data_IF_394541621333
#
_entry.id   IF_394541621333
#
_cell.length_a   1.000
_cell.length_b   1.000
_cell.length_c   1.000
_cell.angle_alpha   90.00
_cell.angle_beta   90.00
_cell.angle_gamma   90.00
#
_symmetry.space_group_name_H-M   'P 1'
#
loop_
_entity.id
_entity.type
_entity.pdbx_description
1 polymer ?
#
# COMPACT_ATOMS: atom_id res chain seq x y z
N UNK A 1 0.94 -2.24 5.24
CA UNK A 1 0.67 -1.00 6.10
C UNK A 1 1.19 -0.75 7.49
N UNK A 2 1.46 0.72 7.85
CA UNK A 2 2.42 1.35 8.78
C UNK A 2 1.46 1.84 9.90
N UNK A 3 1.33 2.14 11.06
CA UNK A 3 1.16 3.15 11.80
C UNK A 3 2.25 3.93 12.12
N UNK A 4 1.77 5.11 11.72
CA UNK A 4 2.96 6.47 11.79
C UNK A 4 2.37 7.35 12.92
N UNK A 5 2.94 7.74 14.22
CA UNK A 5 2.33 8.41 15.59
C UNK A 5 2.12 9.98 15.05
N UNK A 6 2.79 10.59 13.82
CA UNK A 6 2.68 11.80 13.25
C UNK A 6 1.65 11.80 13.23
N UNK A 7 0.92 13.86 13.54
CA UNK A 7 0.21 14.16 13.16
C UNK A 7 -1.40 13.88 13.35
N UNK A 8 -1.84 13.38 14.92
CA UNK A 8 -2.62 12.55 15.52
C UNK A 8 -3.21 11.48 14.82
N UNK A 9 -1.32 11.10 14.08
CA UNK A 9 -1.82 9.73 13.38
C UNK A 9 -2.14 9.36 12.23
N UNK A 10 -1.28 8.63 11.52
CA UNK A 10 -1.48 8.13 10.04
C UNK A 10 -1.39 7.12 9.74
N UNK A 11 -2.01 6.16 9.24
CA UNK A 11 -2.09 4.93 9.05
C UNK A 11 -1.61 4.39 7.68
N UNK A 12 -0.64 4.50 6.94
CA UNK A 12 -0.13 4.33 5.59
C UNK A 12 -0.39 2.84 4.97
N UNK A 13 -1.18 2.76 3.82
CA UNK A 13 -1.17 1.72 3.37
C UNK A 13 -0.38 1.54 1.96
N UNK A 14 -0.04 0.76 1.28
CA UNK A 14 0.69 -0.02 -0.42
C UNK A 14 0.19 -0.90 -0.53
N UNK A 15 -0.63 -1.03 -1.80
CA UNK A 15 -0.69 -2.12 -2.68
C UNK A 15 -2.01 -2.73 -2.22
N UNK A 16 -2.12 -4.08 -2.25
CA UNK A 16 -2.92 -5.19 -1.89
C UNK A 16 -3.33 -5.88 -3.75
N UNK A 17 -4.43 -6.71 -2.99
CA UNK A 17 -4.75 -7.25 -4.11
C UNK A 17 -6.27 -7.24 -4.19
N UNK A 18 -6.90 -7.70 -5.32
CA UNK A 18 -8.40 -7.71 -5.53
C UNK A 18 -8.36 -9.09 -6.44
N UNK A 19 -9.08 -9.97 -5.83
CA UNK A 19 -9.29 -11.08 -6.25
C UNK A 19 -10.65 -11.13 -7.19
N UNK A 20 -10.71 -11.58 -8.41
CA UNK A 20 -12.21 -11.96 -9.06
C UNK A 20 -12.80 -12.75 -8.16
N UNK A 21 -14.49 -12.19 -8.18
CA UNK A 21 -15.31 -12.97 -7.65
C UNK A 21 -15.17 -14.83 -7.73
N UNK A 22 -14.96 -15.53 -8.85
CA UNK A 22 -14.42 -16.40 -9.91
C UNK A 22 -12.79 -16.83 -9.47
N UNK A 23 -12.60 -16.52 -8.18
CA UNK A 23 -11.02 -16.66 -8.31
C UNK A 23 -9.69 -16.95 -8.73
N UNK A 24 -10.37 -16.30 -10.20
CA UNK A 24 -8.96 -16.34 -11.14
C UNK A 24 -8.44 -15.31 -11.86
N UNK A 25 -8.62 -14.59 -11.45
CA UNK A 25 -7.91 -13.07 -11.67
C UNK A 25 -7.49 -12.50 -10.08
N UNK A 26 -5.83 -11.99 -10.08
CA UNK A 26 -5.98 -10.96 -9.20
C UNK A 26 -5.02 -9.95 -10.37
N UNK A 27 -5.76 -8.77 -9.44
CA UNK A 27 -5.19 -7.65 -9.45
C UNK A 27 -4.99 -7.09 -8.49
N UNK A 28 -3.36 -6.78 -8.54
CA UNK A 28 -2.61 -6.32 -7.50
C UNK A 28 -2.22 -4.41 -7.99
N UNK A 29 -2.43 -4.22 -6.83
CA UNK A 29 -2.57 -2.18 -6.74
C UNK A 29 -1.38 -1.95 -6.29
N UNK A 30 -0.63 -1.02 -7.06
CA UNK A 30 0.53 -0.29 -6.48
C UNK A 30 0.28 1.36 -6.22
N UNK A 31 -0.69 1.41 -5.87
CA UNK A 31 -0.95 2.58 -4.93
C UNK A 31 -0.68 2.61 -3.55
N UNK A 32 -0.17 4.11 -3.41
CA UNK A 32 -0.15 4.36 -2.04
C UNK A 32 -1.11 5.31 -1.50
N UNK A 33 -1.62 5.10 -0.16
CA UNK A 33 -2.77 5.87 0.91
C UNK A 33 -2.18 6.44 2.22
N UNK A 34 -2.80 7.24 2.66
CA UNK A 34 -2.68 7.55 4.01
C UNK A 34 -4.23 7.54 4.72
N UNK A 35 -4.45 7.03 6.01
CA UNK A 35 -5.70 7.31 6.31
C UNK A 35 -5.18 8.10 7.56
N UNK A 36 -5.81 9.67 7.61
CA UNK A 36 -5.83 10.69 8.68
C UNK A 36 -6.92 9.81 10.08
N UNK A 37 -5.72 9.66 10.78
CA UNK A 37 -6.44 9.13 11.87
C UNK A 37 -7.63 10.08 12.92
N UNK A 38 -6.86 11.28 12.50
CA UNK A 38 -8.40 12.12 13.11
C UNK A 38 -9.29 12.74 12.57
N UNK A 39 -9.24 12.03 11.73
CA UNK A 39 -11.01 12.83 10.71
C UNK A 39 -11.31 11.64 9.68
N UNK A 40 -10.57 10.29 9.76
CA UNK A 40 -11.01 9.02 9.11
C UNK A 40 -10.95 9.16 7.44
N UNK A 41 -10.33 10.13 7.18
CA UNK A 41 -10.67 9.82 5.38
C UNK A 41 -8.95 9.63 4.88
N UNK A 42 -9.53 9.37 4.28
CA UNK A 42 -8.23 8.53 2.85
C UNK A 42 -7.81 9.70 2.28
N UNK A 43 -6.53 9.85 1.73
CA UNK A 43 -5.99 10.42 0.62
C UNK A 43 -4.94 9.77 -0.08
N UNK A 44 -4.91 9.78 -1.44
CA UNK A 44 -4.27 8.87 -2.09
C UNK A 44 -2.98 9.55 -2.40
N UNK A 45 -1.52 9.34 -1.97
CA UNK A 45 -0.78 9.89 -2.31
C UNK A 45 0.04 9.88 -3.62
N UNK A 46 0.16 11.19 -4.42
CA UNK A 46 1.23 10.84 -5.38
C UNK A 46 2.70 10.57 -5.53
N UNK A 47 2.86 9.06 -6.24
CA UNK A 47 4.20 7.68 -6.43
C UNK A 47 4.41 8.95 -7.89
N UNK A 48 5.98 8.49 -7.99
CA UNK A 48 6.62 8.28 -8.91
C UNK A 48 6.01 7.21 -9.93
N UNK A 49 6.10 7.82 -11.31
CA UNK A 49 5.68 6.77 -12.54
C UNK A 49 7.15 5.34 -12.39
N UNK A 50 8.07 4.99 -11.24
CA UNK A 50 9.01 4.78 -11.10
C UNK A 50 9.23 3.92 -9.57
N UNK A 51 7.87 4.19 -8.89
CA UNK A 51 7.69 3.37 -7.88
C UNK A 51 7.86 1.63 -8.18
N UNK A 52 7.80 0.99 -6.72
CA UNK A 52 7.23 -0.38 -6.77
C UNK A 52 5.84 -0.97 -7.33
N UNK A 53 6.34 -2.26 -8.38
CA UNK A 53 5.36 -2.70 -8.69
C UNK A 53 4.31 -2.92 -7.90
N UNK A 54 3.23 -3.46 -8.65
CA UNK A 54 2.03 -3.95 -7.82
C UNK A 54 2.07 -5.30 -7.21
N UNK A 55 1.71 -5.38 -5.69
CA UNK A 55 1.72 -6.06 -5.25
C UNK A 55 1.11 -6.67 -3.84
N UNK A 56 0.89 -7.74 -3.08
CA UNK A 56 0.18 -8.24 -2.05
C UNK A 56 1.46 -9.24 -1.17
N UNK A 57 0.71 -9.06 -0.22
CA UNK A 57 1.70 -9.99 1.18
C UNK A 57 2.73 -9.72 1.57
N UNK A 58 3.39 -8.55 1.01
CA UNK A 58 4.55 -7.68 1.19
C UNK A 58 4.55 -6.77 2.80
N UNK A 59 5.61 -6.82 3.21
CA UNK A 59 5.70 -6.49 4.30
C UNK A 59 5.79 -4.55 4.76
N UNK A 60 5.37 -3.98 5.32
CA UNK A 60 6.07 -2.85 5.36
C UNK A 60 6.77 -2.07 7.02
N UNK A 61 7.51 -1.48 7.15
CA UNK A 61 8.01 -1.12 8.30
C UNK A 61 8.21 0.74 7.80
N UNK A 62 8.77 1.53 8.71
CA UNK A 62 8.81 2.83 9.09
C UNK A 62 9.90 3.41 10.21
N UNK A 63 10.99 4.57 9.67
CA UNK A 63 11.69 5.21 10.44
C UNK A 63 11.97 6.42 10.01
N UNK A 64 11.79 7.63 10.86
CA UNK A 64 11.35 8.80 11.20
C UNK A 64 10.33 9.04 9.73
N UNK A 65 11.09 9.95 8.49
CA UNK A 65 10.29 10.50 7.58
C UNK A 65 10.22 9.34 6.28
N UNK A 66 10.66 7.86 6.61
CA UNK A 66 10.86 6.97 5.12
C UNK A 66 9.77 6.00 5.44
N UNK A 67 9.58 5.65 4.54
CA UNK A 67 8.05 4.39 4.93
C UNK A 67 9.21 3.04 3.92
N UNK A 68 9.49 1.99 4.21
CA UNK A 68 10.15 0.69 3.85
C UNK A 68 9.02 -0.08 3.19
N UNK A 69 8.96 -0.89 2.11
CA UNK A 69 8.51 -1.93 1.40
C UNK A 69 9.49 -2.93 1.23
N UNK A 70 8.82 -3.67 1.55
CA UNK A 70 9.61 -5.36 1.73
C UNK A 70 9.26 -6.79 1.21
N UNK A 71 9.52 -7.22 0.34
CA UNK A 71 9.34 -8.88 -0.41
C UNK A 71 7.16 -8.29 -1.11
N UNK A 72 6.29 -9.34 -0.90
CA UNK A 72 5.48 -9.93 -1.10
C UNK A 72 5.56 -9.77 -3.11
N UNK A 73 4.41 -10.40 -3.60
CA UNK A 73 4.17 -10.70 -4.87
C UNK A 73 3.44 -9.88 -5.32
N UNK A 74 3.84 -10.58 -6.90
CA UNK A 74 2.61 -10.03 -8.28
C UNK A 74 2.56 -10.76 -9.00
N UNK A 75 1.47 -11.34 -8.98
CA UNK A 75 0.62 -12.50 -10.37
C UNK A 75 1.22 -11.71 -12.02
N UNK A 76 1.42 -12.25 -12.27
CA UNK A 76 1.80 -11.83 -13.95
C UNK A 76 1.32 -12.84 -14.49
N UNK A 77 -0.17 -12.97 -15.51
CA UNK A 77 -0.34 -14.05 -15.76
C UNK A 77 0.22 -13.32 -17.54
N UNK A 78 1.21 -14.45 -18.08
CA UNK A 78 1.29 -14.69 -19.24
C UNK A 78 0.63 -15.09 -20.05
#
# INVERSE_FOLDING_TARGET
>A
AVSVPMRDGELWMFGGEYTSPSQSQFYHYNDLYVLHLSTLRWEKQVTDSNGPSGRSGHRMATTKRKLFLFGGFQDYIT
#
